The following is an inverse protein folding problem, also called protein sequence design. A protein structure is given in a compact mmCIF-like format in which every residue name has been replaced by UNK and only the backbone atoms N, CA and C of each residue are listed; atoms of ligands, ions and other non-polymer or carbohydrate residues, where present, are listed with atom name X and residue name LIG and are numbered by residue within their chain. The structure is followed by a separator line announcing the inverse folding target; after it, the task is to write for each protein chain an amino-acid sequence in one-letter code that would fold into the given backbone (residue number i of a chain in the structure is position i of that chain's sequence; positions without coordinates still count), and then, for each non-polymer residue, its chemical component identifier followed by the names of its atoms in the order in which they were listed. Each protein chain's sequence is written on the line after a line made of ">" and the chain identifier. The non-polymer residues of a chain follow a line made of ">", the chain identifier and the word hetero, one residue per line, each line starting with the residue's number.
data_IF_817224014866
#
_entry.id   IF_817224014866
#
_cell.length_a   1.000
_cell.length_b   1.000
_cell.length_c   1.000
_cell.angle_alpha   90.00
_cell.angle_beta   90.00
_cell.angle_gamma   90.00
#
_symmetry.space_group_name_H-M   'P 1'
#
loop_
_entity.id
_entity.type
_entity.pdbx_description
1 polymer ?
#
# COMPACT_ATOMS: atom_id res chain seq x y z
N UNK A 1 -21.76 -4.03 -5.67
CA UNK A 1 -20.82 -4.55 -5.52
C UNK A 1 -19.73 -4.88 -6.43
N UNK A 2 -18.58 -4.85 -6.89
CA UNK A 2 -18.07 -5.39 -7.85
C UNK A 2 -18.37 -7.04 -7.73
N UNK A 3 -18.44 -7.18 -9.16
CA UNK A 3 -18.98 -8.66 -9.45
C UNK A 3 -17.62 -9.58 -9.55
N UNK A 4 -17.52 -11.42 -9.21
CA UNK A 4 -16.15 -11.68 -9.44
C UNK A 4 -15.86 -11.89 -10.60
N UNK A 5 -16.45 -11.32 -11.37
CA UNK A 5 -15.94 -10.81 -12.86
C UNK A 5 -14.72 -9.87 -12.87
N UNK A 6 -14.97 -8.93 -12.58
CA UNK A 6 -14.09 -7.66 -12.13
C UNK A 6 -12.93 -7.92 -11.67
N UNK A 7 -13.46 -8.43 -10.24
CA UNK A 7 -11.85 -9.00 -9.13
C UNK A 7 -10.93 -9.96 -10.32
N UNK A 8 -12.03 -10.99 -10.97
CA UNK A 8 -10.65 -11.75 -12.19
C UNK A 8 -9.56 -10.91 -13.00
N UNK A 9 -10.61 -10.00 -13.20
CA UNK A 9 -9.51 -8.61 -14.45
C UNK A 9 -8.92 -8.28 -13.33
N UNK A 10 -9.15 -7.69 -12.72
CA UNK A 10 -8.23 -6.98 -12.01
C UNK A 10 -6.74 -7.93 -11.21
N UNK A 11 -7.05 -8.83 -11.39
CA UNK A 11 -5.69 -9.72 -9.97
C UNK A 11 -4.73 -9.99 -11.81
N UNK A 12 -5.65 -10.66 -12.58
CA UNK A 12 -5.61 -11.20 -14.36
C UNK A 12 -4.36 -10.11 -15.16
N UNK A 13 -4.77 -8.54 -14.75
CA UNK A 13 -4.26 -7.68 -15.14
C UNK A 13 -2.66 -6.76 -13.76
N UNK A 14 -2.45 -7.24 -12.98
CA UNK A 14 -1.53 -7.45 -12.03
C UNK A 14 -1.86 -5.59 -11.77
N UNK A 15 -3.52 -5.39 -11.59
CA UNK A 15 -4.08 -4.06 -10.66
C UNK A 15 -4.62 -3.76 -9.66
N UNK A 16 -4.42 -5.24 -8.96
CA UNK A 16 -4.17 -5.00 -7.34
C UNK A 16 -2.68 -5.14 -7.19
N UNK A 17 -2.40 -3.30 -6.27
CA UNK A 17 -0.54 -2.91 -6.00
C UNK A 17 -0.71 -2.89 -4.44
N UNK A 18 -1.75 -2.82 -3.41
CA UNK A 18 -1.42 -3.37 -2.36
C UNK A 18 -3.09 -3.94 -1.68
N UNK A 19 -2.19 -4.93 -0.92
CA UNK A 19 -3.74 -5.71 -0.02
C UNK A 19 -3.40 -5.73 1.70
N UNK A 20 -4.16 -6.08 2.31
CA UNK A 20 -3.97 -6.25 4.01
C UNK A 20 -3.97 -7.58 4.36
N UNK A 21 -2.23 -7.70 4.97
CA UNK A 21 -2.08 -8.76 5.40
C UNK A 21 -2.38 -8.97 7.13
N UNK A 22 -2.16 -10.27 7.48
CA UNK A 22 -2.19 -10.19 8.85
C UNK A 22 -0.81 -11.18 8.94
N UNK A 23 0.02 -10.13 9.90
CA UNK A 23 1.54 -10.12 10.11
C UNK A 23 2.01 -11.29 10.86
N UNK A 24 0.94 -11.99 11.31
CA UNK A 24 1.09 -13.25 12.04
C UNK A 24 0.21 -13.99 11.55
N UNK A 25 0.17 -14.24 10.05
CA UNK A 25 -0.65 -15.23 9.57
C UNK A 25 -0.24 -14.96 8.23
N UNK A 26 0.77 -15.03 7.73
CA UNK A 26 1.06 -15.15 6.13
C UNK A 26 0.01 -16.40 5.40
N UNK A 27 -1.28 -16.21 5.19
CA UNK A 27 -1.68 -16.60 4.51
C UNK A 27 -1.86 -16.56 2.88
N UNK A 28 -1.95 -16.75 2.15
CA UNK A 28 -1.72 -16.98 1.11
C UNK A 28 -3.14 -15.97 0.32
N UNK A 29 -2.08 -14.31 0.08
CA UNK A 29 -2.98 -13.47 -0.27
C UNK A 29 -3.85 -13.65 -1.89
N UNK A 30 -3.78 -14.96 -2.39
CA UNK A 30 -4.85 -15.07 -3.84
C UNK A 30 -6.48 -15.96 -2.88
N UNK A 31 -6.31 -15.91 -1.58
CA UNK A 31 -7.57 -16.69 -0.95
C UNK A 31 -8.66 -15.33 -0.82
N UNK A 32 -10.01 -15.64 -1.55
CA UNK A 32 -10.57 -14.32 -1.22
C UNK A 32 -11.49 -14.47 0.16
N UNK A 33 -10.82 -14.62 1.30
CA UNK A 33 -11.40 -14.54 2.71
C UNK A 33 -10.55 -13.39 3.25
N UNK A 34 -11.40 -12.32 3.59
CA UNK A 34 -11.61 -11.35 4.41
C UNK A 34 -10.91 -11.48 5.67
N UNK A 35 -9.85 -10.51 6.17
CA UNK A 35 -9.72 -10.65 7.10
C UNK A 35 -10.33 -9.88 8.30
N UNK A 36 -10.74 -10.17 9.50
CA UNK A 36 -11.27 -9.58 10.50
C UNK A 36 -10.48 -8.19 11.07
N UNK A 37 -11.86 -7.15 11.49
CA UNK A 37 -11.29 -6.19 11.69
C UNK A 37 -10.19 -6.54 13.24
N UNK A 38 -9.14 -5.44 13.29
CA UNK A 38 -8.59 -4.49 13.20
C UNK A 38 -7.69 -5.16 11.44
N UNK A 39 -7.18 -5.83 11.28
CA UNK A 39 -6.64 -6.42 10.00
C UNK A 39 -6.96 -6.12 8.44
N UNK A 40 -8.24 -6.04 7.92
CA UNK A 40 -8.87 -5.49 7.44
C UNK A 40 -9.95 -4.20 7.66
N UNK A 41 -9.77 -3.45 7.71
CA UNK A 41 -10.27 -2.06 8.49
C UNK A 41 -11.52 -1.65 7.73
N UNK A 42 -11.76 -2.05 6.41
CA UNK A 42 -13.54 -1.93 5.44
C UNK A 42 -13.55 -2.95 5.14
N UNK A 43 -13.28 -4.35 5.06
CA UNK A 43 -13.87 -5.54 4.73
C UNK A 43 -14.23 -5.65 3.20
N UNK A 44 -12.66 -5.04 2.94
CA UNK A 44 -12.69 -5.17 1.59
C UNK A 44 -12.31 -6.53 0.72
N UNK A 45 -13.03 -6.15 -0.49
CA UNK A 45 -12.88 -8.06 -0.82
C UNK A 45 -11.49 -8.37 -1.05
N UNK A 46 -10.97 -9.68 -1.29
CA UNK A 46 -9.48 -9.99 -1.19
C UNK A 46 -8.26 -9.22 -0.46
N UNK A 47 -9.36 -8.32 0.49
CA UNK A 47 -8.46 -7.78 1.39
C UNK A 47 -7.48 -6.33 0.53
N UNK A 48 -8.37 -6.19 -0.44
CA UNK A 48 -7.43 -5.03 -1.58
C UNK A 48 -7.63 -3.33 -0.58
N UNK A 49 -5.99 -3.00 -0.57
CA UNK A 49 -5.72 -1.55 -0.03
C UNK A 49 -5.75 -0.44 -1.45
N UNK A 50 -5.20 -1.37 -2.52
CA UNK A 50 -4.72 -0.30 -3.25
C UNK A 50 -4.69 -0.84 -4.61
N UNK A 51 -5.48 -0.28 -5.65
CA UNK A 51 -5.54 -0.64 -7.27
C UNK A 51 -4.82 0.50 -8.12
N UNK A 52 -4.31 0.08 -9.16
CA UNK A 52 -4.15 1.05 -10.07
C UNK A 52 -4.68 0.69 -11.63
N UNK A 53 -4.47 1.60 -12.30
CA UNK A 53 -5.17 0.89 -14.01
C UNK A 53 -4.28 0.37 -14.64
N UNK A 54 -4.18 -0.05 -16.23
CA UNK A 54 -3.82 -0.85 -16.90
C UNK A 54 -2.22 -0.52 -17.08
N UNK A 55 -2.20 0.82 -17.00
CA UNK A 55 -0.51 1.67 -17.15
C UNK A 55 0.02 1.84 -16.03
N UNK A 56 -0.51 1.30 -15.13
CA UNK A 56 0.00 1.77 -13.57
C UNK A 56 0.31 3.20 -13.37
N UNK A 57 -0.38 3.60 -14.09
CA UNK A 57 0.16 5.55 -13.92
C UNK A 57 -0.94 6.71 -13.44
N UNK A 58 -2.14 5.61 -12.94
CA UNK A 58 -3.01 6.10 -12.16
C UNK A 58 -3.11 5.04 -10.72
N UNK A 59 -3.17 5.50 -9.80
CA UNK A 59 -3.34 4.75 -8.44
C UNK A 59 -3.90 5.27 -7.39
N UNK A 60 -4.90 4.44 -7.21
CA UNK A 60 -5.82 4.57 -5.70
C UNK A 60 -5.43 3.54 -4.39
N UNK A 61 -5.13 4.23 -3.02
CA UNK A 61 -4.94 4.18 -2.44
C UNK A 61 -6.24 4.51 -1.13
N UNK A 62 -6.04 3.26 -0.75
CA UNK A 62 -7.19 3.63 0.70
C UNK A 62 -6.16 3.86 2.16
N UNK A 63 -5.31 3.32 2.37
CA UNK A 63 -4.23 3.83 3.48
C UNK A 63 -3.73 5.10 2.93
N UNK A 64 -3.59 6.34 3.70
CA UNK A 64 -2.94 7.52 3.72
C UNK A 64 -1.26 7.87 3.87
N UNK A 65 -0.64 7.68 2.89
CA UNK A 65 0.90 7.49 2.72
C UNK A 65 1.26 8.90 3.30
N UNK A 66 0.49 9.87 3.30
CA UNK A 66 0.67 11.36 3.35
C UNK A 66 0.83 11.48 5.06
N UNK A 67 0.11 10.57 5.53
CA UNK A 67 -0.03 10.51 7.11
C UNK A 67 1.52 10.73 8.06
N UNK A 68 2.00 10.25 7.00
CA UNK A 68 3.50 9.18 7.84
C UNK A 68 4.69 10.16 6.57
N UNK A 69 4.32 11.23 6.42
CA UNK A 69 5.60 11.91 5.89
C UNK A 69 6.98 12.26 6.46
N UNK A 70 7.07 12.52 7.91
CA UNK A 70 7.94 12.31 9.07
C UNK A 70 7.98 11.73 9.43
N UNK A 71 9.14 10.89 10.31
CA UNK A 71 9.32 9.83 11.44
C UNK A 71 8.59 10.05 12.57
N UNK A 72 8.64 11.40 13.02
CA UNK A 72 8.01 11.54 14.46
C UNK A 72 6.27 11.13 14.26
N UNK A 73 5.74 11.37 12.67
CA UNK A 73 4.19 11.14 12.56
C UNK A 73 3.71 9.31 12.77
N UNK A 74 4.62 8.89 12.63
CA UNK A 74 4.30 7.26 12.98
C UNK A 74 3.89 6.81 14.42
N UNK A 75 2.59 6.22 14.58
CA UNK A 75 2.30 5.91 15.90
C UNK A 75 3.26 5.28 16.85
N UNK A 76 4.40 4.54 16.36
CA UNK A 76 5.29 4.14 17.14
C UNK A 76 6.72 4.58 17.41
N UNK A 77 6.88 5.99 17.07
CA UNK A 77 8.27 6.51 17.10
C UNK A 77 8.04 6.89 18.38
N UNK A 78 7.78 6.92 19.49
CA UNK A 78 8.37 7.33 20.83
C UNK A 78 8.51 6.09 21.17
N UNK A 79 8.16 4.82 20.84
CA UNK A 79 8.57 3.33 21.28
C UNK A 79 9.57 3.11 20.96
N UNK A 80 10.73 3.67 19.93
CA UNK A 80 11.55 3.85 19.23
C UNK A 80 11.49 2.06 17.86
N UNK A 81 10.32 1.49 18.01
CA UNK A 81 10.04 0.93 16.79
C UNK A 81 9.12 1.05 15.37
N UNK A 82 9.33 2.42 15.19
CA UNK A 82 8.99 3.08 14.21
C UNK A 82 9.68 2.01 12.84
N UNK A 83 9.20 1.78 11.61
CA UNK A 83 10.13 1.19 10.74
C UNK A 83 11.20 2.46 10.22
N UNK A 84 12.53 2.24 10.19
CA UNK A 84 13.63 3.24 9.62
C UNK A 84 13.46 3.39 8.12
N UNK A 85 13.41 4.39 7.62
CA UNK A 85 13.27 4.59 6.39
C UNK A 85 15.24 4.10 5.71
N UNK A 86 15.00 3.89 4.66
CA UNK A 86 16.23 3.53 3.64
C UNK A 86 17.01 4.97 3.21
N UNK A 87 16.15 5.98 3.47
CA UNK A 87 17.00 7.45 3.11
C UNK A 87 17.63 8.34 3.71
N UNK A 88 18.71 8.36 3.11
CA UNK A 88 19.95 9.26 3.99
C UNK A 88 18.99 10.46 5.25
N UNK A 89 18.31 11.04 5.05
CA UNK A 89 17.25 12.06 5.60
C UNK A 89 16.73 11.13 7.02
N UNK A 90 17.52 11.29 8.10
CA UNK A 90 16.73 10.67 8.96
C UNK A 90 15.38 11.33 10.03
N UNK A 91 14.86 12.30 8.98
CA UNK A 91 13.81 12.99 9.75
C UNK A 91 12.39 12.47 8.89
N UNK A 92 12.56 11.77 7.91
CA UNK A 92 11.89 11.00 6.34
C UNK A 92 11.07 10.15 6.94
N UNK A 93 9.51 9.83 7.16
CA UNK A 93 9.11 8.73 7.20
C UNK A 93 8.61 7.88 6.11
N UNK A 94 8.50 6.37 6.29
CA UNK A 94 8.05 5.39 5.10
C UNK A 94 7.24 6.19 4.29
N UNK A 95 6.41 7.09 4.72
CA UNK A 95 4.67 7.47 3.68
C UNK A 95 5.26 8.23 2.52
N UNK A 96 6.30 9.08 3.09
CA UNK A 96 7.05 9.49 1.90
C UNK A 96 7.60 8.84 0.33
N UNK A 97 8.14 7.52 0.68
CA UNK A 97 8.55 7.00 -0.26
C UNK A 97 7.69 6.69 -1.69
N UNK A 98 6.63 6.54 -1.56
CA UNK A 98 5.68 5.95 -2.38
C UNK A 98 5.81 7.54 -3.66
N UNK A 99 5.90 8.95 -2.84
CA UNK A 99 6.06 9.84 -3.34
C UNK A 99 7.60 10.44 -4.26
N UNK A 100 8.56 9.67 -3.92
CA UNK A 100 9.47 9.59 -4.59
C UNK A 100 9.79 8.67 -5.51
N UNK A 101 9.01 7.62 -5.20
CA UNK A 101 8.94 6.37 -6.05
C UNK A 101 8.43 7.25 -7.45
N UNK A 102 7.14 7.95 -7.68
CA UNK A 102 6.96 8.53 -8.45
C UNK A 102 7.73 9.63 -8.96
N UNK A 103 8.39 10.39 -8.17
CA UNK A 103 9.11 11.21 -8.92
C UNK A 103 10.28 10.94 -9.36
N UNK A 104 10.95 9.82 -8.90
CA UNK A 104 11.96 9.03 -9.61
C UNK A 104 11.59 8.58 -11.39
N UNK A 105 10.37 7.92 -11.02
CA UNK A 105 9.93 7.51 -12.34
C UNK A 105 9.57 8.73 -13.05
N UNK A 106 9.06 9.83 -12.65
CA UNK A 106 9.20 10.87 -13.52
C UNK A 106 10.26 11.21 -14.63
N UNK A 107 11.23 11.58 -13.60
CA UNK A 107 12.78 12.00 -13.93
C UNK A 107 13.40 10.58 -14.75
N UNK A 108 12.80 9.39 -14.92
CA UNK A 108 13.58 8.94 -15.13
C UNK A 108 13.38 8.44 -17.03
N UNK A 109 12.18 9.23 -17.10
CA UNK A 109 11.08 8.79 -18.69
C UNK A 109 11.75 10.06 -18.88
N UNK A 110 12.20 11.60 -18.69
CA UNK A 110 12.25 12.65 -19.32
C UNK A 110 13.79 12.78 -19.64
N UNK A 111 14.68 11.71 -19.00
CA UNK A 111 16.21 11.93 -19.13
C UNK A 111 16.20 11.32 -20.70
#
# INVERSE_FOLDING_TARGET
>A
MPDRESLAKLSANNQITVRYVDPNNQSNPDKDEVLPFPKSPNGSMMNIAGISDKTGLVFGLMPHPEAIYAQWLHPDFTRGTAPKTNCEITWEGQGLQIFRNAVDYVKSIND
#
